data_IF_757350675930
#
_entry.id   IF_757350675930
#
_cell.length_a   1.000
_cell.length_b   1.000
_cell.length_c   1.000
_cell.angle_alpha   90.00
_cell.angle_beta   90.00
_cell.angle_gamma   90.00
#
_symmetry.space_group_name_H-M   'P 1'
#
loop_
_entity.id
_entity.type
_entity.pdbx_description
1 polymer ?
#
# COMPACT_ATOMS: atom_id res chain seq x y z
N UNK A 1 -69.30 -31.92 -20.37
CA UNK A 1 -68.80 -33.86 -20.86
C UNK A 1 -67.38 -33.33 -21.40
N UNK A 2 -66.54 -34.20 -20.76
CA UNK A 2 -65.01 -34.32 -20.70
C UNK A 2 -64.11 -33.36 -20.72
N UNK A 3 -63.38 -33.89 -19.58
CA UNK A 3 -61.51 -33.28 -19.16
C UNK A 3 -60.70 -33.13 -20.49
N UNK A 4 -59.87 -32.42 -20.19
CA UNK A 4 -58.35 -32.35 -19.95
C UNK A 4 -57.47 -31.53 -19.45
N UNK A 5 -57.08 -31.74 -17.99
CA UNK A 5 -55.67 -31.18 -18.46
C UNK A 5 -54.44 -31.02 -18.99
N UNK A 6 -53.39 -30.48 -19.32
CA UNK A 6 -52.37 -30.09 -19.41
C UNK A 6 -51.32 -29.23 -19.16
N UNK A 7 -50.34 -29.38 -18.05
CA UNK A 7 -49.12 -28.40 -17.97
C UNK A 7 -48.35 -28.61 -18.85
N UNK A 8 -47.30 -27.55 -19.13
CA UNK A 8 -45.87 -27.70 -20.10
C UNK A 8 -45.72 -25.89 -19.15
N UNK A 9 -44.61 -25.93 -17.67
CA UNK A 9 -43.09 -26.47 -17.98
C UNK A 9 -42.40 -24.86 -18.44
N UNK A 10 -41.85 -24.46 -17.82
CA UNK A 10 -40.81 -23.40 -17.91
C UNK A 10 -39.28 -23.95 -18.65
N UNK A 11 -38.84 -23.54 -19.33
CA UNK A 11 -37.80 -23.76 -19.69
C UNK A 11 -36.68 -22.85 -19.14
N UNK A 12 -35.60 -23.86 -18.61
CA UNK A 12 -34.42 -23.13 -17.98
C UNK A 12 -33.35 -23.55 -19.59
N UNK A 13 -32.98 -22.90 -19.99
CA UNK A 13 -32.00 -22.66 -21.11
C UNK A 13 -30.19 -22.91 -20.64
N UNK A 14 -29.90 -24.19 -20.76
CA UNK A 14 -28.51 -25.05 -19.80
C UNK A 14 -28.11 -24.98 -21.27
N UNK A 15 -26.80 -23.98 -20.98
CA UNK A 15 -26.24 -24.28 -22.15
C UNK A 15 -25.49 -25.72 -22.29
N UNK A 16 -25.03 -26.17 -22.68
CA UNK A 16 -24.05 -27.69 -22.90
C UNK A 16 -22.92 -27.45 -23.69
N UNK A 17 -21.92 -27.11 -23.16
CA UNK A 17 -20.58 -26.45 -23.14
C UNK A 17 -20.17 -28.05 -23.92
N UNK A 18 -19.99 -28.34 -25.33
CA UNK A 18 -19.31 -29.03 -26.41
C UNK A 18 -17.94 -29.18 -25.76
N UNK A 19 -17.69 -30.20 -24.72
CA UNK A 19 -16.05 -30.33 -24.77
C UNK A 19 -15.48 -31.43 -25.53
N UNK A 20 -14.72 -31.28 -26.76
CA UNK A 20 -14.54 -31.88 -27.78
C UNK A 20 -13.34 -32.86 -26.75
N UNK A 21 -13.11 -34.38 -27.20
CA UNK A 21 -12.82 -35.21 -26.44
C UNK A 21 -10.77 -35.28 -27.34
N UNK A 22 -10.27 -34.86 -26.81
CA UNK A 22 -8.89 -35.06 -27.07
C UNK A 22 -8.33 -36.62 -26.80
N UNK A 23 -8.21 -37.51 -27.36
CA UNK A 23 -8.13 -38.78 -26.89
C UNK A 23 -6.00 -39.01 -26.32
N UNK A 24 -5.90 -38.55 -25.47
CA UNK A 24 -4.74 -38.31 -24.42
C UNK A 24 -4.53 -40.00 -24.35
N UNK A 25 -2.71 -40.18 -24.40
CA UNK A 25 -2.55 -41.73 -24.10
C UNK A 25 -2.97 -41.80 -22.63
N UNK A 26 -3.22 -43.13 -21.95
CA UNK A 26 -3.35 -43.50 -20.60
C UNK A 26 -1.97 -43.26 -19.49
N UNK A 27 -1.83 -41.67 -18.94
CA UNK A 27 -1.17 -41.41 -18.12
C UNK A 27 -2.14 -41.11 -16.91
N UNK A 28 -1.83 -41.67 -15.46
CA UNK A 28 -2.50 -41.25 -14.21
C UNK A 28 -3.43 -40.72 -14.17
N UNK A 29 -5.16 -41.06 -13.83
CA UNK A 29 -6.04 -40.04 -13.65
C UNK A 29 -5.74 -40.10 -12.16
N UNK A 30 -4.78 -38.46 -11.79
CA UNK A 30 -5.07 -37.90 -10.87
C UNK A 30 -6.66 -37.65 -10.65
N UNK A 31 -7.26 -37.58 -9.49
CA UNK A 31 -8.39 -37.19 -9.16
C UNK A 31 -8.53 -35.77 -9.23
N UNK A 32 -8.31 -35.13 -10.51
CA UNK A 32 -8.55 -33.69 -10.50
C UNK A 32 -9.90 -32.87 -9.99
N UNK A 33 -10.86 -33.89 -9.28
CA UNK A 33 -11.91 -33.41 -8.46
C UNK A 33 -11.68 -32.33 -7.25
N UNK A 34 -10.84 -33.22 -6.84
CA UNK A 34 -10.00 -32.16 -5.40
C UNK A 34 -9.66 -30.51 -5.57
N UNK A 35 -8.63 -30.72 -7.36
CA UNK A 35 -8.16 -29.14 -7.84
C UNK A 35 -9.59 -28.47 -8.02
N UNK A 36 -10.53 -29.13 -8.48
CA UNK A 36 -11.62 -28.59 -9.16
C UNK A 36 -12.48 -28.02 -7.92
N UNK A 37 -12.61 -28.87 -6.75
CA UNK A 37 -13.13 -28.40 -5.69
C UNK A 37 -12.51 -27.58 -4.82
N UNK A 38 -11.20 -27.38 -5.08
CA UNK A 38 -10.46 -26.17 -4.60
C UNK A 38 -10.70 -24.89 -4.88
N UNK A 39 -10.62 -25.12 -6.21
CA UNK A 39 -11.37 -23.94 -6.96
C UNK A 39 -12.57 -23.37 -6.93
N UNK A 40 -13.79 -24.91 -6.66
CA UNK A 40 -15.22 -24.67 -6.46
C UNK A 40 -15.58 -23.81 -4.29
N UNK A 41 -14.40 -24.06 -3.28
CA UNK A 41 -14.67 -23.80 -2.18
C UNK A 41 -14.24 -22.25 -1.96
N UNK A 42 -15.60 -21.37 -2.23
CA UNK A 42 -15.18 -20.56 -1.73
C UNK A 42 -14.95 -20.12 -0.38
N UNK A 43 -14.31 -19.56 0.05
CA UNK A 43 -13.56 -19.33 1.51
C UNK A 43 -14.31 -17.94 1.97
N UNK A 44 -15.20 -17.72 2.75
CA UNK A 44 -15.42 -16.74 3.62
C UNK A 44 -14.98 -16.26 4.43
N UNK A 45 -14.07 -14.89 4.79
CA UNK A 45 -13.94 -14.26 5.56
C UNK A 45 -14.49 -13.14 6.23
N UNK A 46 -15.10 -12.83 7.34
CA UNK A 46 -15.70 -11.86 7.43
C UNK A 46 -16.10 -12.04 9.40
N UNK A 47 -16.36 -11.01 10.11
CA UNK A 47 -16.86 -11.21 11.37
C UNK A 47 -15.22 -10.83 12.18
N UNK A 48 -15.64 -11.26 13.74
CA UNK A 48 -14.38 -11.59 14.77
C UNK A 48 -14.15 -12.81 14.36
N UNK A 49 -12.81 -12.65 13.97
CA UNK A 49 -11.76 -13.87 14.51
C UNK A 49 -11.08 -13.84 15.76
N UNK A 50 -11.10 -14.78 16.79
CA UNK A 50 -11.38 -14.97 17.85
C UNK A 50 -10.47 -16.38 17.99
N UNK A 51 -10.11 -17.07 17.17
CA UNK A 51 -9.59 -18.33 16.77
C UNK A 51 -8.47 -18.50 15.48
N UNK A 52 -7.72 -19.08 15.32
CA UNK A 52 -6.98 -19.86 14.48
C UNK A 52 -7.89 -19.38 13.21
N UNK A 53 -7.93 -19.82 11.96
CA UNK A 53 -8.25 -19.69 10.87
C UNK A 53 -6.90 -19.83 9.36
N UNK A 54 -7.80 -20.59 8.41
CA UNK A 54 -6.67 -20.84 7.32
C UNK A 54 -7.59 -20.91 6.27
N UNK A 55 -6.82 -19.79 4.81
CA UNK A 55 -7.72 -19.88 3.80
C UNK A 55 -6.76 -20.22 2.45
N UNK A 56 -7.21 -20.50 1.77
CA UNK A 56 -6.72 -20.92 0.21
C UNK A 56 -7.69 -20.40 -0.78
N UNK A 57 -6.75 -20.69 -2.23
CA UNK A 57 -7.61 -20.22 -3.32
C UNK A 57 -8.29 -19.62 -3.32
N UNK A 58 -9.63 -19.01 -3.79
CA UNK A 58 -10.07 -18.13 -3.75
C UNK A 58 -10.89 -18.13 -2.53
N UNK A 59 -11.12 -17.18 -2.17
CA UNK A 59 -11.85 -16.26 -0.76
C UNK A 59 -12.60 -14.81 -1.04
N UNK A 60 -13.74 -15.11 -0.67
CA UNK A 60 -14.73 -13.48 -0.15
C UNK A 60 -14.32 -13.07 0.94
N UNK A 61 -13.89 -11.61 1.02
CA UNK A 61 -14.04 -11.06 2.15
C UNK A 61 -15.29 -9.99 2.04
N UNK A 62 -16.07 -10.80 3.35
CA UNK A 62 -18.11 -10.29 2.97
C UNK A 62 -18.02 -9.32 3.98
N UNK A 63 -17.52 -7.96 4.07
CA UNK A 63 -17.43 -7.10 5.24
C UNK A 63 -16.36 -6.84 5.92
N UNK A 64 -16.75 -6.67 6.86
CA UNK A 64 -15.29 -6.29 8.16
C UNK A 64 -14.81 -7.40 8.63
N UNK A 65 -13.58 -7.99 8.56
CA UNK A 65 -12.93 -9.04 8.80
C UNK A 65 -12.03 -8.75 10.18
N UNK A 66 -12.43 -9.28 11.50
CA UNK A 66 -11.94 -8.32 12.37
C UNK A 66 -10.90 -9.49 13.38
N UNK A 67 -9.72 -9.62 13.04
CA UNK A 67 -8.63 -10.64 14.00
C UNK A 67 -8.88 -9.99 15.19
N UNK A 68 -9.32 -10.49 16.28
CA UNK A 68 -9.06 -10.12 17.57
C UNK A 68 -7.93 -10.76 18.51
N UNK A 69 -7.62 -10.22 19.53
CA UNK A 69 -6.64 -10.69 20.62
C UNK A 69 -6.82 -12.20 20.34
N UNK A 70 -5.70 -12.72 20.37
CA UNK A 70 -5.52 -14.76 20.05
C UNK A 70 -6.15 -15.31 19.23
N UNK A 71 -6.74 -14.38 18.24
CA UNK A 71 -7.06 -15.06 16.53
C UNK A 71 -5.94 -14.81 15.63
N UNK A 72 -6.31 -15.44 14.92
CA UNK A 72 -5.21 -15.28 13.60
C UNK A 72 -6.04 -16.10 12.09
N UNK A 73 -5.31 -15.27 11.32
CA UNK A 73 -6.08 -15.43 9.74
C UNK A 73 -4.08 -16.11 9.37
N UNK A 74 -4.16 -17.09 8.42
CA UNK A 74 -3.22 -17.38 7.43
C UNK A 74 -3.67 -18.08 6.24
N UNK A 75 -3.12 -17.22 4.86
CA UNK A 75 -3.61 -17.38 3.69
C UNK A 75 -2.13 -18.45 3.18
N UNK A 76 -2.71 -19.55 2.75
CA UNK A 76 -1.59 -20.10 1.91
C UNK A 76 -0.81 -19.86 0.73
N UNK A 77 0.10 -19.66 -0.17
CA UNK A 77 0.89 -19.22 -1.30
C UNK A 77 -0.20 -19.61 -2.34
N UNK A 78 -0.36 -17.96 -2.93
CA UNK A 78 -1.34 -18.35 -4.40
C UNK A 78 -2.82 -17.76 -4.04
N UNK A 79 -3.65 -17.44 -2.57
CA UNK A 79 -4.31 -17.11 -1.94
C UNK A 79 -4.95 -16.36 -3.00
N UNK A 80 -5.99 -16.03 -3.54
CA UNK A 80 -6.76 -14.59 -3.97
C UNK A 80 -7.85 -14.39 -2.84
N UNK A 81 -8.06 -13.15 -2.53
CA UNK A 81 -9.24 -12.76 -1.93
C UNK A 81 -9.92 -11.52 -2.53
N UNK A 82 -11.08 -11.49 -2.40
CA UNK A 82 -11.81 -10.65 -3.13
C UNK A 82 -12.82 -9.91 -2.18
N UNK A 83 -12.58 -8.68 -2.19
CA UNK A 83 -13.05 -7.60 -1.67
C UNK A 83 -14.09 -6.80 -2.04
N UNK A 84 -15.14 -6.46 -1.50
CA UNK A 84 -16.35 -5.37 -1.86
C UNK A 84 -16.68 -4.20 -1.37
N UNK A 85 -16.97 -3.83 -1.77
CA UNK A 85 -17.48 -2.84 -1.38
C UNK A 85 -17.88 -2.47 0.41
N UNK A 86 -17.21 -1.58 0.97
CA UNK A 86 -17.60 -1.55 2.66
C UNK A 86 -16.60 -2.89 3.15
N UNK A 87 -16.21 -3.74 2.72
CA UNK A 87 -14.81 -4.59 3.55
C UNK A 87 -13.45 -4.26 3.51
N UNK A 88 -12.95 -4.50 4.29
CA UNK A 88 -11.50 -4.58 4.93
C UNK A 88 -10.99 -5.20 5.77
N UNK A 89 -9.86 -5.50 6.37
CA UNK A 89 -9.68 -6.06 7.38
C UNK A 89 -9.00 -5.67 8.49
N UNK A 90 -9.30 -5.71 9.38
CA UNK A 90 -9.04 -5.19 10.85
C UNK A 90 -8.16 -5.48 11.86
N UNK A 91 -6.45 -6.10 11.95
CA UNK A 91 -5.90 -7.15 13.13
C UNK A 91 -5.71 -6.00 14.40
N UNK A 92 -6.54 -6.07 15.28
CA UNK A 92 -6.88 -5.46 16.67
C UNK A 92 -5.01 -6.04 16.83
N UNK A 93 -4.59 -5.16 18.14
CA UNK A 93 -3.62 -5.61 19.21
C UNK A 93 -3.87 -7.02 19.45
N UNK A 94 -2.58 -7.68 19.24
CA UNK A 94 -2.69 -9.61 19.50
C UNK A 94 -2.99 -10.10 18.42
N UNK A 95 -4.00 -10.04 17.66
CA UNK A 95 -4.70 -10.63 16.33
C UNK A 95 -3.70 -10.69 15.35
N UNK A 96 -3.45 -11.88 14.52
CA UNK A 96 -2.35 -11.91 13.62
C UNK A 96 -2.78 -12.56 12.11
N UNK A 97 -2.02 -11.61 11.10
CA UNK A 97 -2.05 -12.08 9.69
C UNK A 97 -0.90 -12.60 9.63
N UNK A 98 -0.87 -14.31 8.69
CA UNK A 98 0.00 -14.53 8.07
C UNK A 98 -0.21 -14.47 6.82
N UNK A 99 0.28 -13.99 5.29
CA UNK A 99 0.31 -13.97 4.16
C UNK A 99 1.38 -13.61 3.76
N UNK A 100 2.30 -15.22 3.55
CA UNK A 100 3.89 -15.45 3.61
C UNK A 100 4.00 -16.66 2.25
N UNK A 101 3.57 -15.52 1.27
CA UNK A 101 3.81 -15.85 -0.21
C UNK A 101 5.12 -15.86 -0.58
N UNK A 102 4.96 -16.13 -2.34
CA UNK A 102 6.27 -16.38 -2.73
C UNK A 102 6.25 -15.63 -4.08
N UNK A 103 7.55 -15.70 -4.77
CA UNK A 103 6.92 -14.61 -6.40
C UNK A 103 6.63 -15.56 -7.17
N UNK A 104 6.71 -16.80 -7.11
CA UNK A 104 6.04 -17.60 -8.12
C UNK A 104 4.77 -18.03 -7.93
N UNK A 105 4.21 -17.64 -6.73
CA UNK A 105 2.90 -17.67 -6.15
C UNK A 105 2.00 -16.68 -4.88
N UNK A 106 2.46 -15.48 -5.14
CA UNK A 106 2.00 -14.42 -4.56
C UNK A 106 0.23 -14.74 -3.81
N UNK A 107 0.52 -13.75 -2.38
CA UNK A 107 -0.83 -13.85 -1.91
C UNK A 107 -1.74 -11.78 -2.57
N UNK A 108 -2.95 -12.26 -2.85
CA UNK A 108 -3.84 -11.29 -3.54
C UNK A 108 -4.93 -11.00 -2.93
N UNK A 109 -4.70 -9.17 -2.64
CA UNK A 109 -6.28 -8.88 -2.02
C UNK A 109 -6.48 -8.13 -2.51
N UNK A 110 -7.80 -7.63 -3.95
CA UNK A 110 -7.88 -7.06 -4.37
C UNK A 110 -9.66 -6.98 -4.85
N UNK A 111 -10.02 -6.14 -5.42
CA UNK A 111 -11.41 -5.85 -6.16
C UNK A 111 -12.35 -7.32 -6.09
N UNK A 112 -13.24 -7.53 -5.79
CA UNK A 112 -14.22 -8.48 -6.32
C UNK A 112 -15.09 -7.93 -7.28
N UNK A 113 -15.05 -6.64 -7.47
CA UNK A 113 -15.52 -6.05 -8.52
C UNK A 113 -14.98 -6.89 -10.11
N UNK A 114 -15.67 -6.80 -10.85
CA UNK A 114 -15.34 -7.59 -12.29
C UNK A 114 -14.13 -7.13 -13.32
N UNK A 115 -13.38 -7.89 -13.41
CA UNK A 115 -11.95 -7.10 -14.03
C UNK A 115 -12.72 -6.69 -15.33
N UNK A 116 -11.58 -5.13 -15.53
CA UNK A 116 -12.40 -3.88 -16.28
C UNK A 116 -13.56 -3.21 -16.36
N UNK A 117 -14.21 -3.23 -14.96
CA UNK A 117 -14.72 -2.39 -13.88
C UNK A 117 -14.46 -2.28 -12.33
N UNK A 118 -13.16 -2.58 -12.01
CA UNK A 118 -12.49 -2.19 -10.68
C UNK A 118 -11.96 -0.46 -10.94
N UNK A 119 -12.36 0.14 -9.56
CA UNK A 119 -11.65 1.42 -9.82
C UNK A 119 -10.58 1.40 -7.92
N UNK A 120 -9.85 2.29 -7.97
CA UNK A 120 -9.64 2.69 -6.65
C UNK A 120 -10.80 2.56 -5.50
N UNK A 121 -10.36 2.08 -4.40
CA UNK A 121 -11.47 2.41 -3.37
C UNK A 121 -12.16 1.51 -3.46
N UNK A 122 -12.25 0.65 -4.31
CA UNK A 122 -14.02 -0.60 -4.69
C UNK A 122 -13.42 -1.37 -2.76
N UNK A 123 -12.92 -1.51 -2.09
CA UNK A 123 -12.58 -2.07 -0.21
C UNK A 123 -11.91 -0.79 0.60
N UNK A 124 -11.73 -1.21 1.36
CA UNK A 124 -10.84 -0.45 2.69
C UNK A 124 -9.61 -0.71 2.80
N UNK A 125 -9.11 -1.61 2.00
CA UNK A 125 -7.62 -2.33 2.65
C UNK A 125 -7.37 -3.07 3.89
N UNK A 126 -6.18 -3.19 4.42
CA UNK A 126 -5.55 -3.97 5.21
C UNK A 126 -5.30 -2.76 6.65
N UNK A 127 -6.15 -2.94 7.44
CA UNK A 127 -5.49 -2.25 9.07
C UNK A 127 -4.82 -2.87 10.04
N UNK A 128 -3.60 -3.00 10.51
CA UNK A 128 -3.48 -3.24 11.04
C UNK A 128 -2.85 -2.39 12.71
N UNK A 129 -3.09 -2.91 13.86
CA UNK A 129 -2.91 -2.26 15.23
C UNK A 129 -2.17 -3.11 16.36
N UNK A 130 -1.30 -2.63 16.19
CA UNK A 130 0.30 -3.03 16.70
C UNK A 130 0.03 -2.66 18.38
N UNK A 131 1.43 -2.63 19.02
CA UNK A 131 1.83 -2.59 20.50
C UNK A 131 3.01 -1.38 20.46
N UNK A 132 3.47 -1.48 19.49
CA UNK A 132 4.32 0.25 19.61
C UNK A 132 3.97 1.48 19.49
N UNK A 133 5.21 2.18 20.53
CA UNK A 133 4.65 3.85 21.00
C UNK A 133 4.18 4.75 19.44
N UNK A 134 3.74 5.73 19.61
CA UNK A 134 3.88 7.15 18.80
C UNK A 134 3.83 8.15 19.22
N UNK A 135 3.59 9.04 18.83
CA UNK A 135 3.98 10.53 19.44
C UNK A 135 2.24 11.23 20.19
N UNK A 136 1.46 10.47 19.67
CA UNK A 136 -0.20 10.39 20.33
C UNK A 136 -0.79 9.22 20.54
N UNK A 137 -1.68 9.58 20.96
CA UNK A 137 -2.83 8.50 21.32
C UNK A 137 -3.84 9.35 20.48
N UNK A 138 -4.99 8.33 19.61
CA UNK A 138 -5.49 8.44 18.73
C UNK A 138 -6.52 7.37 18.37
N UNK A 139 -7.56 7.78 17.30
CA UNK A 139 -8.42 6.77 17.18
C UNK A 139 -8.25 6.04 15.98
N UNK A 140 -8.22 5.15 15.01
CA UNK A 140 -8.09 4.85 13.67
C UNK A 140 -9.04 5.26 12.91
N UNK A 141 -8.95 5.48 11.15
CA UNK A 141 -10.07 5.63 10.75
C UNK A 141 -10.69 4.55 10.40
N UNK A 142 -12.24 4.39 9.84
CA UNK A 142 -12.78 3.35 9.85
C UNK A 142 -14.49 3.27 10.21
N UNK A 143 -15.41 2.69 9.96
CA UNK A 143 -16.77 2.48 10.35
C UNK A 143 -16.67 2.63 11.58
N UNK A 144 -15.74 1.60 12.35
CA UNK A 144 -15.83 1.67 13.92
C UNK A 144 -14.33 2.27 14.20
N UNK A 145 -13.91 2.97 14.83
CA UNK A 145 -13.03 3.37 15.06
C UNK A 145 -12.43 2.85 16.10
N UNK A 146 -10.83 2.35 16.44
CA UNK A 146 -10.04 2.14 17.38
C UNK A 146 -9.06 2.67 17.86
N UNK A 147 -9.16 2.37 19.31
CA UNK A 147 -8.02 3.35 19.93
C UNK A 147 -6.57 2.36 19.82
N UNK A 148 -5.39 3.39 19.50
CA UNK A 148 -4.18 3.36 18.91
C UNK A 148 -3.40 4.13 20.16
N UNK A 149 -1.81 4.36 19.38
CA UNK A 149 -1.12 5.42 19.97
C UNK A 149 -0.44 5.15 21.74
N UNK A 150 0.53 4.08 22.39
CA UNK A 150 0.95 3.82 23.53
C UNK A 150 2.24 4.80 23.69
N UNK A 151 2.10 5.12 24.74
CA UNK A 151 2.85 5.63 25.58
C UNK A 151 4.26 4.93 25.61
N UNK A 152 6.01 5.47 25.02
CA UNK A 152 6.83 4.47 25.75
C UNK A 152 6.77 3.63 26.56
N UNK A 153 6.60 4.07 27.57
CA UNK A 153 6.30 3.12 28.80
C UNK A 153 5.67 1.82 28.71
N UNK A 154 4.24 2.25 28.14
CA UNK A 154 3.38 1.34 28.23
C UNK A 154 3.42 0.13 26.59
N UNK A 155 4.58 0.45 26.06
CA UNK A 155 4.43 -0.01 24.58
C UNK A 155 5.58 -1.18 24.65
N UNK A 156 4.92 -2.25 23.65
CA UNK A 156 5.94 -3.47 23.34
C UNK A 156 6.35 -2.83 21.89
N UNK A 157 7.44 -2.34 22.02
CA UNK A 157 8.12 -2.14 20.34
C UNK A 157 8.38 -3.25 19.41
N UNK A 158 8.69 -4.45 20.71
CA UNK A 158 8.84 -5.83 19.18
C UNK A 158 7.37 -6.43 19.33
N UNK A 159 6.40 -6.06 19.40
CA UNK A 159 5.00 -6.47 19.15
C UNK A 159 5.03 -7.02 17.70
N UNK A 160 4.54 -8.29 17.15
CA UNK A 160 4.26 -8.66 16.14
C UNK A 160 2.54 -9.36 15.57
N UNK A 161 2.61 -8.41 14.80
CA UNK A 161 1.09 -8.69 14.24
C UNK A 161 0.89 -9.52 13.01
N UNK A 162 2.40 -10.19 13.11
CA UNK A 162 1.97 -11.30 11.76
C UNK A 162 3.44 -10.85 10.46
N UNK A 163 3.24 -11.64 9.33
CA UNK A 163 3.58 -11.24 7.79
C UNK A 163 2.68 -11.28 6.93
N UNK A 164 3.78 -9.96 5.85
CA UNK A 164 2.97 -9.69 4.68
C UNK A 164 4.32 -10.24 4.11
N UNK A 165 4.44 -11.35 3.22
CA UNK A 165 5.33 -11.55 1.93
C UNK A 165 5.16 -11.87 0.98
N UNK A 166 5.99 -11.25 -0.04
CA UNK A 166 5.01 -11.68 -1.68
C UNK A 166 3.28 -11.25 -1.84
N UNK A 167 2.66 -9.86 -1.35
CA UNK A 167 1.54 -9.53 -1.11
C UNK A 167 1.21 -8.85 -2.32
N UNK A 168 0.03 -8.60 -2.88
CA UNK A 168 -0.76 -7.64 -3.72
C UNK A 168 -1.55 -7.18 -3.18
N UNK A 169 -1.89 -5.56 -2.55
CA UNK A 169 -3.00 -5.55 -1.97
C UNK A 169 -3.49 -3.72 -3.32
N UNK A 170 -4.64 -4.71 -4.30
CA UNK A 170 -4.92 -3.99 -5.33
C UNK A 170 -6.65 -2.95 -4.90
N UNK A 171 -6.87 -2.14 -5.61
CA UNK A 171 -7.62 -1.49 -5.56
C UNK A 171 -8.66 -1.51 -4.59
N UNK A 172 -7.66 -0.96 -3.22
CA UNK A 172 -8.05 -0.28 -1.73
C UNK A 172 -8.30 1.11 -1.91
N UNK A 173 -8.43 1.70 -0.61
CA UNK A 173 -8.73 3.43 -0.24
C UNK A 173 -10.36 3.82 -0.15
N UNK A 174 -11.21 3.18 0.13
CA UNK A 174 -12.49 3.43 0.43
C UNK A 174 -12.66 4.25 1.09
N UNK A 175 -13.10 5.56 1.08
CA UNK A 175 -13.92 6.25 1.82
C UNK A 175 -15.15 5.85 2.75
N UNK A 176 -15.20 5.20 3.84
CA UNK A 176 -16.22 5.16 4.40
C UNK A 176 -17.02 5.62 5.66
N UNK A 177 -16.88 6.99 5.02
CA UNK A 177 -17.38 7.91 5.61
C UNK A 177 -16.61 9.66 5.08
N UNK A 178 -17.22 10.63 5.03
CA UNK A 178 -17.09 11.75 5.11
C UNK A 178 -15.51 12.11 5.46
N UNK A 179 -14.59 12.52 4.50
CA UNK A 179 -13.48 12.73 5.50
C UNK A 179 -12.75 11.94 6.55
N UNK A 180 -13.10 10.07 6.72
CA UNK A 180 -12.62 8.99 6.73
C UNK A 180 -12.34 8.03 6.10
N UNK A 181 -10.80 8.27 5.18
CA UNK A 181 -10.78 7.50 4.53
C UNK A 181 -9.60 6.10 4.46
N UNK A 182 -9.92 5.23 4.22
CA UNK A 182 -9.00 3.85 4.28
C UNK A 182 -7.87 3.76 3.53
N UNK A 183 -6.86 3.14 3.49
CA UNK A 183 -5.91 3.01 2.79
C UNK A 183 -5.27 1.93 2.19
N UNK A 184 -4.46 1.64 1.41
CA UNK A 184 -3.90 0.52 1.15
C UNK A 184 -3.75 -0.91 2.07
N UNK A 185 -2.53 0.03 3.18
CA UNK A 185 -2.34 -0.23 4.10
C UNK A 185 -2.11 0.54 5.09
N UNK A 186 -2.70 0.73 6.03
CA UNK A 186 -3.12 1.17 7.32
C UNK A 186 -2.26 0.58 8.39
N UNK A 187 -0.61 1.34 9.10
CA UNK A 187 -0.03 0.92 10.20
C UNK A 187 0.04 1.69 11.11
N UNK A 188 -0.46 1.38 12.23
CA UNK A 188 -0.67 2.26 13.79
C UNK A 188 -0.16 1.75 14.72
N UNK A 189 1.03 2.11 15.33
CA UNK A 189 1.80 1.56 16.38
C UNK A 189 2.47 0.22 16.34
N UNK A 190 2.52 0.05 14.83
CA UNK A 190 2.89 -1.35 14.77
C UNK A 190 4.70 -1.89 14.58
N UNK A 191 4.88 -2.83 15.52
CA UNK A 191 6.20 -3.36 16.12
C UNK A 191 7.24 -3.95 15.18
N UNK A 192 8.65 -3.83 15.52
CA UNK A 192 10.10 -4.42 14.83
C UNK A 192 9.57 -6.37 14.54
N UNK A 193 8.30 -6.64 15.63
CA UNK A 193 8.31 -8.17 15.28
C UNK A 193 7.47 -8.59 13.99
N UNK A 194 6.68 -7.32 13.63
CA UNK A 194 6.29 -7.74 12.81
C UNK A 194 6.89 -7.75 11.13
N UNK A 195 6.73 -8.63 9.92
CA UNK A 195 7.34 -8.27 9.08
C UNK A 195 6.52 -8.32 7.72
N UNK A 196 6.95 -6.73 7.06
CA UNK A 196 6.46 -6.60 6.15
C UNK A 196 7.82 -6.42 5.13
N UNK A 197 7.39 -7.02 3.53
CA UNK A 197 8.61 -7.45 2.69
C UNK A 197 7.77 -7.71 1.40
N UNK A 198 8.08 -7.27 -0.10
CA UNK A 198 7.78 -7.93 -0.93
C UNK A 198 6.53 -7.39 -1.10
N UNK A 199 6.00 -6.33 -0.80
CA UNK A 199 4.58 -5.51 -0.56
C UNK A 199 4.17 -4.60 -2.04
N UNK A 200 3.63 -5.57 -2.77
CA UNK A 200 2.84 -3.89 -3.68
C UNK A 200 1.21 -3.79 -3.16
N UNK A 201 1.25 -1.96 -3.04
CA UNK A 201 -0.03 -1.90 -2.97
C UNK A 201 -0.17 -1.46 -4.30
N UNK A 202 -1.49 -1.25 -5.35
CA UNK A 202 -1.80 -0.69 -6.81
C UNK A 202 -3.13 -0.70 -6.75
N UNK A 203 -3.23 0.97 -7.24
CA UNK A 203 -4.53 1.26 -7.69
C UNK A 203 -5.26 1.76 -6.95
N UNK A 204 -4.85 2.17 -4.99
CA UNK A 204 -5.20 2.94 -4.11
C UNK A 204 -6.23 3.87 -4.06
N UNK A 205 -7.03 4.62 -4.07
CA UNK A 205 -7.79 5.51 -4.24
C UNK A 205 -7.09 6.55 -2.75
N UNK A 206 -6.78 6.20 -1.81
CA UNK A 206 -6.43 6.55 -0.40
C UNK A 206 -4.56 6.33 -0.93
N UNK A 207 -4.43 6.99 0.21
CA UNK A 207 -2.42 6.44 0.41
C UNK A 207 -2.29 4.91 -0.01
N UNK A 208 -1.31 4.96 -0.59
CA UNK A 208 -0.72 3.61 -0.76
C UNK A 208 -0.56 2.81 0.62
N UNK A 209 0.21 3.24 1.69
CA UNK A 209 0.47 2.88 2.87
C UNK A 209 0.80 3.36 3.67
N UNK A 210 -0.19 4.03 4.86
CA UNK A 210 -0.31 5.03 5.74
C UNK A 210 1.01 4.37 6.76
N UNK A 211 1.45 5.12 7.92
CA UNK A 211 1.68 4.16 9.39
C UNK A 211 1.81 5.69 10.47
N UNK A 212 0.99 5.04 11.59
CA UNK A 212 0.87 6.45 12.44
C UNK A 212 1.42 5.65 13.81
N UNK A 213 3.05 6.27 14.15
CA UNK A 213 3.73 5.88 14.89
C UNK A 213 4.29 4.43 14.54
N UNK A 214 4.86 4.15 15.34
CA UNK A 214 5.72 2.50 15.50
C UNK A 214 7.18 2.43 14.92
N UNK A 215 7.18 0.96 14.54
CA UNK A 215 8.72 0.58 14.42
C UNK A 215 9.04 -0.15 13.41
N UNK A 216 7.71 -0.69 12.84
CA UNK A 216 8.10 -1.94 11.90
C UNK A 216 8.83 -1.66 10.93
N UNK A 217 9.49 -2.52 10.66
CA UNK A 217 10.52 -2.36 9.02
C UNK A 217 9.76 -2.75 7.85
N UNK A 218 10.21 -2.21 6.47
CA UNK A 218 9.25 -1.99 5.06
C UNK A 218 10.67 -2.44 4.43
N UNK A 219 10.78 -3.75 3.81
CA UNK A 219 11.66 -4.01 2.51
C UNK A 219 11.28 -4.93 1.33
N UNK A 220 11.58 -4.13 0.37
CA UNK A 220 11.01 -4.48 -0.91
C UNK A 220 9.90 -4.29 -1.12
N UNK A 221 9.17 -2.52 -1.36
CA UNK A 221 7.93 -1.75 -1.62
C UNK A 221 7.81 -1.42 -2.60
N UNK A 222 6.55 -1.38 -3.15
CA UNK A 222 6.47 -1.24 -4.40
C UNK A 222 4.87 -0.57 -4.36
N UNK A 223 4.91 0.44 -4.57
CA UNK A 223 3.30 1.33 -4.65
C UNK A 223 3.34 1.75 -6.04
N UNK A 224 2.09 1.55 -6.66
CA UNK A 224 1.82 2.07 -8.05
C UNK A 224 0.49 2.44 -8.11
N UNK A 225 0.05 3.59 -9.05
CA UNK A 225 -0.81 4.27 -9.36
C UNK A 225 -1.86 4.54 -8.37
N UNK A 226 -1.19 5.15 -7.13
CA UNK A 226 -2.28 5.65 -6.06
C UNK A 226 -2.54 6.88 -6.50
N UNK A 227 -3.79 7.59 -6.24
CA UNK A 227 -4.50 8.75 -6.52
C UNK A 227 -4.45 9.45 -5.20
N UNK A 228 -4.12 9.29 -4.30
CA UNK A 228 -3.69 9.89 -2.65
C UNK A 228 -2.29 10.23 -2.70
N UNK A 229 -1.46 10.05 -1.58
CA UNK A 229 -0.17 10.17 -1.27
C UNK A 229 0.42 8.35 -1.32
N UNK A 230 1.79 8.24 -1.89
CA UNK A 230 2.02 6.62 -1.88
C UNK A 230 2.48 6.04 -0.81
N UNK A 231 3.43 7.15 -0.11
CA UNK A 231 3.55 6.67 1.46
C UNK A 231 3.40 7.95 2.19
N UNK A 232 2.54 7.99 3.31
CA UNK A 232 2.62 8.54 4.18
C UNK A 232 2.89 8.09 5.64
N UNK A 233 4.11 8.86 6.10
CA UNK A 233 4.26 8.33 7.73
C UNK A 233 3.77 9.79 8.74
N UNK A 234 3.57 9.23 9.76
CA UNK A 234 2.63 10.13 10.63
C UNK A 234 3.31 9.84 12.13
N UNK A 235 2.94 10.29 13.69
CA UNK A 235 3.16 10.18 14.47
C UNK A 235 4.27 9.96 15.07
N UNK A 236 5.45 9.93 14.40
CA UNK A 236 7.23 10.03 14.82
C UNK A 236 7.19 8.37 14.58
N UNK A 237 6.75 7.63 13.42
CA UNK A 237 6.82 6.45 13.06
C UNK A 237 8.38 6.31 12.52
N UNK A 238 9.25 5.36 13.43
CA UNK A 238 10.51 5.26 13.39
C UNK A 238 11.24 3.65 12.90
N UNK A 239 10.73 3.64 12.25
CA UNK A 239 11.10 1.86 11.12
C UNK A 239 12.08 2.19 10.11
N UNK A 240 12.35 1.46 9.71
CA UNK A 240 13.45 1.49 8.18
C UNK A 240 12.50 1.29 7.12
N UNK A 241 12.24 1.98 5.76
CA UNK A 241 11.80 1.39 4.53
C UNK A 241 12.92 1.16 3.53
N UNK A 242 13.75 0.25 3.35
CA UNK A 242 14.44 -0.07 2.22
C UNK A 242 13.64 -1.10 1.00
N UNK A 243 14.86 -0.25 -0.06
CA UNK A 243 14.34 -0.63 -1.70
C UNK A 243 13.22 -0.37 -1.66
N UNK A 244 12.08 1.00 -1.93
CA UNK A 244 11.08 1.25 -2.32
C UNK A 244 11.11 1.75 -3.38
N UNK A 245 9.96 1.68 -3.92
CA UNK A 245 9.56 2.38 -5.45
C UNK A 245 7.97 2.61 -5.20
N UNK A 246 7.95 3.96 -5.68
CA UNK A 246 6.50 4.52 -6.07
C UNK A 246 6.52 4.96 -7.26
N UNK A 247 5.25 4.88 -8.00
CA UNK A 247 4.90 5.56 -9.02
C UNK A 247 3.71 5.63 -9.39
N UNK A 248 3.35 7.23 -9.54
CA UNK A 248 2.23 7.23 -10.42
C UNK A 248 1.81 7.31 -11.64
N UNK A 249 0.45 6.94 -11.85
CA UNK A 249 -0.05 6.80 -13.33
C UNK A 249 -0.72 8.53 -13.70
N UNK A 250 -0.87 8.21 -15.03
CA UNK A 250 -1.40 9.59 -15.67
C UNK A 250 -2.83 9.56 -15.48
N UNK A 251 -3.96 10.71 -15.19
CA UNK A 251 -5.11 10.90 -15.19
C UNK A 251 -5.94 10.33 -15.76
N UNK A 252 -4.98 9.52 -17.62
CA UNK A 252 -5.73 8.98 -18.14
C UNK A 252 -5.90 7.14 -18.18
N UNK A 253 -5.88 6.85 -16.87
CA UNK A 253 -5.46 5.73 -16.57
C UNK A 253 -6.55 5.49 -15.26
N UNK A 254 -7.53 6.79 -15.25
CA UNK A 254 -8.87 5.92 -14.38
C UNK A 254 -8.79 6.27 -12.61
N UNK A 255 -9.52 6.79 -12.00
CA UNK A 255 -9.80 7.61 -10.62
C UNK A 255 -9.34 9.20 -10.80
N UNK A 256 -9.86 9.84 -9.56
CA UNK A 256 -9.24 11.12 -9.82
C UNK A 256 -7.93 11.51 -8.33
N UNK A 257 -7.08 12.02 -9.00
CA UNK A 257 -6.60 12.44 -7.80
C UNK A 257 -6.78 13.17 -6.64
N UNK A 258 -6.27 12.81 -5.30
CA UNK A 258 -6.93 14.10 -4.35
C UNK A 258 -6.61 15.43 -4.32
N UNK A 259 -6.68 16.00 -3.55
CA UNK A 259 -5.99 17.82 -3.42
C UNK A 259 -4.60 17.96 -3.61
N UNK A 260 -3.96 16.86 -3.26
CA UNK A 260 -2.70 17.17 -2.69
C UNK A 260 -1.52 15.77 -2.63
N UNK A 261 -1.88 14.94 -4.13
CA UNK A 261 -1.18 13.87 -4.21
C UNK A 261 0.17 13.61 -4.77
N UNK A 262 1.27 13.39 -3.54
CA UNK A 262 2.68 13.00 -3.42
C UNK A 262 3.31 11.98 -3.51
N UNK A 263 4.44 11.55 -3.68
CA UNK A 263 4.94 10.32 -3.30
C UNK A 263 5.30 10.09 -1.94
N UNK A 264 5.94 11.04 -1.29
CA UNK A 264 5.75 11.21 0.21
C UNK A 264 5.17 11.79 0.86
N UNK A 265 4.08 12.08 1.75
CA UNK A 265 3.89 12.82 2.82
C UNK A 265 4.49 12.29 4.47
N UNK A 266 4.83 13.32 4.97
CA UNK A 266 5.98 12.48 6.15
C UNK A 266 5.41 13.76 7.82
N UNK A 267 5.38 13.68 8.67
CA UNK A 267 4.03 14.43 9.32
C UNK A 267 4.49 13.22 11.01
N UNK A 268 5.48 14.24 11.86
CA UNK A 268 5.97 13.98 12.85
C UNK A 268 5.01 14.01 14.20
N UNK A 269 4.06 15.03 14.02
CA UNK A 269 3.02 15.09 14.91
C UNK A 269 1.56 15.58 14.64
N UNK A 270 0.09 15.18 14.63
CA UNK A 270 -0.34 15.35 13.88
C UNK A 270 -0.75 17.03 15.18
N UNK A 271 -0.92 18.40 14.37
CA UNK A 271 -1.74 18.81 15.09
C UNK A 271 -0.92 20.17 14.75
N UNK A 272 -0.43 20.36 14.07
CA UNK A 272 0.35 21.89 13.36
C UNK A 272 1.28 22.27 14.42
N UNK A 273 2.02 20.76 15.40
CA UNK A 273 3.15 21.09 15.57
C UNK A 273 2.89 21.40 17.49
N UNK A 274 2.32 20.26 17.97
CA UNK A 274 2.00 20.79 19.56
C UNK A 274 3.65 20.38 19.88
N UNK A 275 4.03 20.51 21.04
CA UNK A 275 5.09 19.66 21.45
C UNK A 275 4.79 18.47 22.18
N UNK A 276 5.66 17.30 21.89
CA UNK A 276 5.50 16.09 22.37
C UNK A 276 4.73 15.68 23.63
N UNK A 277 3.23 14.85 23.70
CA UNK A 277 2.73 14.14 24.65
C UNK A 277 3.56 13.80 25.58
N UNK A 278 4.25 14.20 26.74
CA UNK A 278 5.08 13.25 27.48
C UNK A 278 4.67 11.91 27.81
N UNK A 279 5.64 11.48 27.88
CA UNK A 279 5.81 9.97 27.95
C UNK A 279 5.46 9.45 26.51
N UNK A 280 5.06 10.00 25.04
CA UNK A 280 5.05 9.55 23.79
C UNK A 280 6.68 9.71 23.41
N UNK A 281 6.19 9.19 21.92
CA UNK A 281 7.54 9.23 21.01
C UNK A 281 8.16 11.20 20.78
N UNK A 282 8.94 11.61 20.99
CA UNK A 282 9.38 12.79 20.60
C UNK A 282 10.26 13.23 19.05
N UNK A 283 10.80 14.16 18.90
CA UNK A 283 11.48 14.50 17.65
C UNK A 283 13.04 13.65 17.67
N UNK A 284 12.93 12.66 18.60
CA UNK A 284 14.50 11.68 18.59
C UNK A 284 14.09 10.65 18.13
N UNK A 285 13.10 9.85 17.39
CA UNK A 285 12.45 9.51 17.00
C UNK A 285 12.75 9.47 15.09
N UNK A 286 13.47 8.57 14.53
CA UNK A 286 13.93 9.20 13.31
C UNK A 286 13.68 8.11 12.65
N UNK A 287 12.29 8.27 11.42
CA UNK A 287 12.39 7.42 10.10
C UNK A 287 13.45 7.44 9.05
N UNK A 288 13.52 6.15 8.44
CA UNK A 288 14.77 5.76 7.57
C UNK A 288 14.65 5.20 6.40
N UNK A 289 14.77 5.90 5.20
CA UNK A 289 14.10 5.47 4.08
C UNK A 289 15.31 5.51 3.12
N UNK A 290 15.76 3.95 2.47
CA UNK A 290 17.25 3.91 1.90
C UNK A 290 16.79 3.13 0.52
N UNK A 291 17.53 3.08 -0.66
CA UNK A 291 17.26 2.77 -1.85
C UNK A 291 16.50 2.91 -2.58
N UNK A 292 15.31 4.34 -2.69
CA UNK A 292 14.04 4.74 -2.98
C UNK A 292 14.13 5.11 -3.87
N UNK A 293 12.72 5.06 -4.82
CA UNK A 293 12.63 5.67 -6.28
C UNK A 293 11.57 6.24 -6.63
N UNK A 294 11.12 7.33 -6.55
CA UNK A 294 9.49 8.10 -6.26
C UNK A 294 9.54 8.48 -7.53
N UNK A 295 8.33 8.15 -8.06
CA UNK A 295 8.41 8.88 -9.73
C UNK A 295 6.70 9.69 -9.50
N UNK A 296 6.76 10.35 -9.34
CA UNK A 296 5.70 11.74 -9.82
C UNK A 296 4.83 11.24 -10.98
N UNK A 297 3.83 12.17 -10.67
CA UNK A 297 2.34 12.30 -11.72
C UNK A 297 3.11 12.62 -12.89
N UNK A 298 2.77 12.20 -14.09
CA UNK A 298 3.23 13.07 -15.67
C UNK A 298 2.37 13.49 -16.35
N UNK A 299 0.90 13.88 -15.12
CA UNK A 299 -0.10 15.11 -15.81
C UNK A 299 0.11 16.45 -15.07
N UNK A 300 0.27 17.16 -16.13
CA UNK A 300 -0.04 18.65 -15.41
C UNK A 300 -0.77 19.40 -15.05
N UNK A 301 -0.44 20.04 -14.14
CA UNK A 301 -1.64 21.39 -13.47
C UNK A 301 -2.98 20.06 -12.07
N UNK A 302 -2.12 18.76 -12.12
CA UNK A 302 -2.68 18.64 -10.91
C UNK A 302 -2.20 19.26 -9.23
N UNK A 303 -3.49 19.98 -8.97
CA UNK A 303 -3.29 20.65 -7.26
C UNK A 303 -2.73 19.83 -6.40
N UNK A 304 -1.90 20.80 -6.04
CA UNK A 304 -1.09 19.90 -4.79
C UNK A 304 -0.01 18.97 -4.89
N UNK A 305 0.10 18.65 -5.91
CA UNK A 305 1.19 17.41 -6.35
C UNK A 305 2.94 17.81 -6.08
N UNK A 306 3.09 17.16 -5.16
CA UNK A 306 4.73 17.31 -4.87
C UNK A 306 4.87 15.74 -4.81
N UNK A 307 6.55 15.63 -4.88
CA UNK A 307 7.26 14.74 -4.70
C UNK A 307 7.57 14.29 -3.26
N UNK A 308 7.57 15.53 -2.60
CA UNK A 308 7.29 15.17 -0.64
C UNK A 308 7.16 16.34 -0.43
N UNK A 309 6.54 16.33 0.86
CA UNK A 309 6.10 17.44 1.91
C UNK A 309 6.41 16.35 3.38
N UNK A 310 7.07 17.78 4.09
CA UNK A 310 7.90 17.01 5.59
C UNK A 310 7.44 18.28 6.00
N UNK A 311 6.76 18.21 7.13
CA UNK A 311 6.29 18.53 8.59
C UNK A 311 6.28 18.40 9.96
N UNK A 312 5.29 19.18 10.50
CA UNK A 312 5.18 18.56 11.85
C UNK A 312 5.86 18.01 12.76
N UNK A 313 7.38 18.47 12.76
CA UNK A 313 8.57 17.71 13.70
C UNK A 313 8.87 16.19 13.12
N UNK A 314 8.84 16.08 12.13
CA UNK A 314 9.24 14.82 11.40
C UNK A 314 10.99 14.67 11.41
N UNK A 315 10.97 13.77 11.39
CA UNK A 315 12.52 13.65 11.51
C UNK A 315 13.43 12.56 10.67
N UNK A 316 13.95 12.50 9.54
CA UNK A 316 13.84 11.38 8.85
C UNK A 316 15.38 11.49 7.85
N UNK A 317 15.51 10.00 7.61
CA UNK A 317 17.00 9.85 6.97
C UNK A 317 17.01 9.49 5.47
N UNK A 318 16.90 9.69 4.90
CA UNK A 318 16.83 9.68 3.06
C UNK A 318 18.31 9.32 2.30
N UNK A 319 18.37 8.29 1.75
CA UNK A 319 19.76 7.81 1.30
C UNK A 319 19.74 7.17 0.21
N UNK A 320 20.64 7.14 -1.04
CA UNK A 320 20.47 6.27 -2.06
C UNK A 320 19.14 6.61 -3.04
N UNK A 321 18.94 8.12 -3.20
CA UNK A 321 17.44 8.19 -3.41
C UNK A 321 17.50 8.43 -4.82
N UNK A 322 15.79 8.39 -5.42
CA UNK A 322 15.57 9.32 -6.55
C UNK A 322 13.98 9.84 -6.18
N UNK A 323 14.14 11.21 -6.31
CA UNK A 323 13.20 11.60 -6.78
C UNK A 323 12.70 11.97 -8.12
N UNK A 324 11.93 11.33 -8.89
CA UNK A 324 11.29 12.24 -10.44
C UNK A 324 9.91 12.88 -10.08
N UNK A 325 10.28 14.61 -10.02
CA UNK A 325 9.26 15.24 -9.71
C UNK A 325 8.65 15.63 -11.19
N UNK A 326 7.53 14.76 -11.66
CA UNK A 326 7.02 15.24 -12.96
C UNK A 326 6.22 16.39 -12.76
N UNK A 327 5.95 17.11 -13.38
CA UNK A 327 5.02 17.96 -13.54
C UNK A 327 4.09 18.84 -12.65
N UNK A 328 5.10 19.02 -11.50
CA UNK A 328 4.25 19.11 -10.21
C UNK A 328 3.60 20.58 -9.95
N UNK A 329 2.39 20.95 -9.54
CA UNK A 329 2.13 22.16 -9.63
C UNK A 329 2.84 22.83 -8.78
N UNK A 330 2.66 24.62 -8.86
CA UNK A 330 3.33 25.24 -8.11
C UNK A 330 3.51 25.38 -6.51
N UNK A 331 2.92 24.66 -5.59
CA UNK A 331 2.89 24.36 -4.47
C UNK A 331 4.43 23.73 -4.30
N UNK A 332 5.45 23.56 -4.90
CA UNK A 332 6.75 22.32 -4.69
C UNK A 332 6.72 21.89 -3.76
N UNK A 333 7.79 21.08 -3.56
CA UNK A 333 8.04 20.03 -2.50
C UNK A 333 8.51 20.67 -1.47
N UNK A 334 7.91 20.56 -0.36
CA UNK A 334 8.13 21.45 0.92
C UNK A 334 8.56 20.90 1.94
N UNK A 335 9.14 21.57 3.12
CA UNK A 335 8.89 21.40 4.61
C UNK A 335 8.89 22.52 5.33
N UNK A 336 7.80 22.30 6.17
CA UNK A 336 7.37 23.30 7.20
C UNK A 336 7.90 23.18 8.83
N UNK A 337 7.94 24.36 8.89
CA UNK A 337 8.16 24.60 10.70
C UNK A 337 6.95 25.24 10.87
N UNK A 338 6.45 24.81 11.76
CA UNK A 338 5.40 25.62 12.68
C UNK A 338 6.16 26.41 13.95
N UNK A 339 5.74 28.11 13.92
CA UNK A 339 6.63 28.93 15.15
C UNK A 339 5.68 28.09 16.22
N UNK A 340 6.71 27.43 17.31
CA UNK A 340 6.44 27.06 18.32
C UNK A 340 6.52 25.27 18.55
N UNK A 341 6.77 24.79 17.22
CA UNK A 341 6.76 23.32 17.40
C UNK A 341 8.18 22.62 17.65
N UNK A 342 7.83 21.41 17.87
CA UNK A 342 9.41 20.82 17.24
C UNK A 342 9.94 21.03 15.71
N UNK A 343 11.65 20.75 15.66
CA UNK A 343 11.88 20.94 13.92
C UNK A 343 11.54 20.07 13.54
N UNK A 344 11.04 20.09 12.28
CA UNK A 344 11.09 18.93 10.93
C UNK A 344 12.23 18.94 10.37
N UNK A 345 13.46 17.90 10.76
CA UNK A 345 14.73 17.22 10.42
C UNK A 345 14.91 16.64 9.67
N UNK A 346 15.61 16.85 8.29
CA UNK A 346 15.93 15.36 7.07
C UNK A 346 16.95 15.54 6.65
N UNK A 347 17.62 14.39 6.77
CA UNK A 347 18.89 14.06 6.07
C UNK A 347 18.77 13.37 4.98
N UNK A 348 19.34 13.89 3.90
CA UNK A 348 19.61 13.36 2.52
C UNK A 348 21.15 13.01 2.37
N UNK A 349 21.37 11.82 2.08
CA UNK A 349 23.19 11.10 1.64
C UNK A 349 22.35 10.67 0.31
N UNK A 350 23.44 10.85 -0.77
CA UNK A 350 23.43 10.17 -2.39
C UNK A 350 21.91 10.11 -2.69
N UNK A 351 21.19 11.14 -2.55
CA UNK A 351 20.27 11.25 -3.33
C UNK A 351 19.54 12.26 -4.50
N UNK A 352 19.32 12.15 -5.10
CA UNK A 352 18.92 12.97 -6.60
C UNK A 352 17.03 13.24 -7.09
N UNK A 353 17.33 14.73 -7.25
CA UNK A 353 15.95 15.03 -7.74
C UNK A 353 16.06 15.39 -9.17
N UNK A 354 15.30 14.88 -9.86
CA UNK A 354 15.10 14.70 -11.51
C UNK A 354 14.00 16.04 -11.00
N UNK A 355 14.17 17.54 -11.77
CA UNK A 355 13.23 18.43 -11.65
C UNK A 355 13.53 19.44 -13.37
N UNK A 356 12.15 19.84 -14.00
CA UNK A 356 12.58 21.06 -14.49
C UNK A 356 12.97 22.21 -14.01
N UNK A 357 14.52 22.12 -13.34
CA UNK A 357 15.07 23.16 -13.53
C UNK A 357 14.63 24.77 -12.47
N UNK A 358 13.48 24.67 -11.84
CA UNK A 358 12.48 25.54 -10.60
C UNK A 358 12.34 25.69 -9.37
N UNK A 359 12.46 24.57 -8.83
CA UNK A 359 11.60 24.24 -7.84
C UNK A 359 12.64 23.82 -6.47
N UNK A 360 13.22 24.95 -6.20
CA UNK A 360 14.26 25.14 -4.70
C UNK A 360 13.80 26.15 -4.34
N UNK A 361 12.47 26.30 -4.01
CA UNK A 361 11.90 26.74 -2.99
C UNK A 361 11.51 26.24 -1.47
N UNK A 362 12.49 25.50 -0.53
CA UNK A 362 12.45 25.06 0.23
C UNK A 362 12.20 26.26 1.36
N UNK A 363 10.46 26.55 1.67
CA UNK A 363 10.07 27.92 2.24
C UNK A 363 10.25 27.36 3.83
N UNK A 364 11.32 27.45 4.46
CA UNK A 364 10.76 27.36 5.81
C UNK A 364 12.39 26.55 6.09
N UNK A 365 13.19 27.59 6.89
CA UNK A 365 14.52 27.15 7.31
C UNK A 365 14.46 26.21 8.75
N UNK A 366 15.60 25.63 9.55
CA UNK A 366 16.69 25.16 8.56
C UNK A 366 17.34 23.94 8.98
N UNK A 367 17.06 22.68 8.38
CA UNK A 367 17.94 21.10 8.41
C UNK A 367 17.41 20.34 7.53
N UNK A 368 17.51 20.60 6.09
CA UNK A 368 17.85 19.11 5.56
C UNK A 368 19.82 19.69 4.93
N UNK A 369 20.48 18.51 6.05
CA UNK A 369 21.64 18.44 5.47
C UNK A 369 21.51 17.47 4.80
N UNK A 370 22.99 17.53 3.59
CA UNK A 370 24.03 16.75 2.65
C UNK A 370 23.46 16.58 1.85
N UNK A 371 23.96 15.75 0.51
CA UNK A 371 24.06 16.09 -0.50
C UNK A 371 22.46 15.59 -1.42
N UNK A 372 21.85 16.73 -2.06
CA UNK A 372 20.81 16.67 -3.27
C UNK A 372 21.43 17.00 -4.37
N UNK A 373 21.31 16.07 -5.22
CA UNK A 373 22.05 16.35 -6.77
C UNK A 373 20.77 17.10 -7.60
N UNK A 374 20.65 17.86 -8.35
CA UNK A 374 19.95 18.52 -9.25
C UNK A 374 20.00 17.42 -10.83
N UNK A 375 19.93 16.58 -11.36
CA UNK A 375 20.03 15.87 -12.24
C UNK A 375 19.14 16.25 -13.40
N UNK A 376 19.12 16.57 -14.96
CA UNK A 376 18.12 16.44 -16.01
C UNK A 376 18.18 15.76 -16.68
N UNK A 377 19.39 15.03 -16.53
CA UNK A 377 19.83 13.38 -17.63
C UNK A 377 19.24 12.21 -16.67
N UNK A 378 18.69 12.61 -15.40
CA UNK A 378 18.47 11.34 -14.24
C UNK A 378 17.16 11.11 -15.09
N UNK A 379 17.52 9.35 -16.06
CA UNK A 379 16.78 8.60 -16.57
C UNK A 379 16.55 7.15 -15.82
N UNK A 380 14.98 6.65 -15.42
CA UNK A 380 15.15 5.26 -15.75
C UNK A 380 14.53 4.94 -16.89
N UNK A 381 15.04 3.49 -17.03
CA UNK A 381 14.70 2.54 -18.73
C UNK A 381 13.53 2.80 -19.45
N UNK A 382 13.31 2.23 -18.53
CA UNK A 382 11.31 2.38 -19.45
C UNK A 382 10.08 2.76 -18.11
N UNK A 383 9.59 3.87 -17.68
CA UNK A 383 8.15 3.75 -16.96
C UNK A 383 7.08 3.97 -18.13
N UNK A 384 6.25 3.39 -17.99
CA UNK A 384 5.47 3.49 -19.21
C UNK A 384 4.58 5.03 -18.72
N UNK A 385 5.54 5.58 -19.90
CA UNK A 385 4.80 7.02 -19.56
C UNK A 385 3.17 7.66 -20.06
N UNK A 386 3.02 6.53 -20.89
CA UNK A 386 1.58 7.34 -21.94
C UNK A 386 0.86 6.03 -21.81
N UNK A 387 0.47 5.12 -21.21
CA UNK A 387 -0.20 3.76 -21.20
C UNK A 387 -1.04 3.28 -19.75
N UNK A 388 -2.14 3.23 -19.84
CA UNK A 388 -2.50 2.50 -18.81
C UNK A 388 -2.29 0.84 -18.60
N UNK A 389 -2.44 0.51 -19.85
CA UNK A 389 -1.80 -1.05 -20.18
C UNK A 389 -0.35 -1.43 -20.57
N UNK A 390 0.31 -1.44 -19.21
CA UNK A 390 1.55 -1.78 -19.19
C UNK A 390 1.83 -3.45 -19.90
N UNK A 391 1.84 -3.03 -21.37
CA UNK A 391 2.05 -4.49 -22.32
C UNK A 391 3.50 -5.26 -21.71
N UNK A 392 4.18 -4.44 -21.03
CA UNK A 392 5.35 -5.51 -20.44
C UNK A 392 5.69 -4.87 -18.79
N UNK A 393 6.12 -5.40 -17.68
CA UNK A 393 6.53 -5.48 -16.75
C UNK A 393 7.47 -3.29 -17.00
N UNK A 394 6.95 -2.94 -16.22
CA UNK A 394 7.81 -1.43 -15.95
C UNK A 394 9.22 -1.90 -15.41
N UNK A 395 10.35 -1.16 -16.51
CA UNK A 395 11.62 -1.05 -15.85
C UNK A 395 12.04 0.09 -15.04
N UNK A 396 11.89 -0.09 -13.95
CA UNK A 396 12.89 1.11 -12.88
C UNK A 396 14.39 0.80 -12.74
N UNK A 397 14.88 0.42 -13.64
CA UNK A 397 16.53 0.12 -13.71
C UNK A 397 17.18 1.85 -14.03
N UNK A 398 17.82 2.35 -13.32
CA UNK A 398 18.24 3.41 -13.60
C UNK A 398 19.00 2.82 -15.35
N UNK A 399 19.03 4.28 -16.04
CA UNK A 399 19.73 3.95 -17.45
C UNK A 399 21.71 4.29 -17.22
N UNK A 400 21.77 5.00 -16.51
CA UNK A 400 23.01 5.34 -15.49
C UNK A 400 23.21 5.05 -14.46
N UNK A 401 24.21 3.93 -14.18
CA UNK A 401 24.23 3.04 -13.21
C UNK A 401 24.40 3.70 -11.60
N UNK A 402 25.06 4.98 -11.41
CA UNK A 402 24.53 6.02 -10.60
C UNK A 402 24.46 7.31 -11.64
N UNK A 403 23.66 8.09 -10.76
CA UNK A 403 23.34 9.82 -11.18
C UNK A 403 23.47 10.60 -10.01
N UNK A 404 25.32 10.84 -10.00
CA UNK A 404 25.99 12.25 -9.25
C UNK A 404 25.75 11.48 -7.61
N UNK A 405 25.74 10.00 -7.51
CA UNK A 405 25.97 9.25 -5.77
C UNK A 405 24.64 8.52 -5.94
N UNK A 406 23.69 9.18 -6.70
CA UNK A 406 22.33 8.43 -5.97
C UNK A 406 21.84 7.45 -6.83
N UNK A 407 22.07 5.70 -6.81
CA UNK A 407 21.42 4.74 -7.16
C UNK A 407 20.07 3.75 -6.94
N UNK A 408 18.98 5.13 -6.28
CA UNK A 408 17.52 4.44 -5.83
C UNK A 408 17.40 3.05 -5.83
N UNK A 409 16.33 1.95 -5.64
CA UNK A 409 15.40 1.54 -5.92
C UNK A 409 15.95 0.07 -6.72
N UNK A 410 17.57 -0.14 -7.07
CA UNK A 410 18.03 -0.48 -8.55
C UNK A 410 17.47 -2.53 -8.65
N UNK A 411 17.24 -2.61 -9.21
CA UNK A 411 17.22 -3.90 -10.14
C UNK A 411 15.31 -3.97 -10.36
N UNK A 412 15.31 -5.61 -10.94
CA UNK A 412 14.06 -5.59 -11.06
C UNK A 412 13.32 -6.78 -9.92
N UNK A 413 13.49 -6.51 -9.17
CA UNK A 413 12.91 -7.45 -8.01
C UNK A 413 11.28 -7.70 -7.18
N UNK A 414 11.14 -6.34 -8.39
CA UNK A 414 9.44 -6.62 -8.57
C UNK A 414 8.37 -7.47 -9.49
N UNK A 415 9.82 -8.09 -10.73
CA UNK A 415 9.21 -8.76 -11.87
C UNK A 415 8.64 -10.34 -11.23
N UNK A 416 7.95 -10.16 -12.38
CA UNK A 416 6.79 -11.69 -12.12
C UNK A 416 5.82 -12.08 -10.83
N UNK A 417 5.91 -11.07 -9.91
CA UNK A 417 4.85 -11.67 -9.39
C UNK A 417 4.15 -9.84 -8.55
N UNK A 418 4.35 -9.19 -9.30
CA UNK A 418 3.72 -7.66 -9.26
C UNK A 418 2.58 -7.53 -10.27
N UNK A 419 1.66 -6.61 -10.38
CA UNK A 419 0.29 -6.84 -11.53
C UNK A 419 0.72 -4.96 -11.54
N UNK A 420 0.32 -4.58 -12.91
CA UNK A 420 0.59 -3.68 -13.53
C UNK A 420 -0.76 -2.48 -14.44
N UNK A 421 -1.89 -3.46 -14.88
CA UNK A 421 -2.62 -3.36 -15.41
C UNK A 421 -3.73 -2.20 -15.05
N UNK A 422 -4.24 -1.39 -15.68
CA UNK A 422 -5.00 -0.62 -15.66
C UNK A 422 -6.47 -1.11 -15.61
N UNK A 423 -7.11 -2.47 -15.40
CA UNK A 423 -8.40 -3.30 -16.11
C UNK A 423 -8.51 -4.08 -15.54
#
# INVERSE_FOLDING_TARGET
>A
MKTKIKRVLSVFSVFALSITYINCPPASKSNDASALLALLSSGSLCGDITSAQSFSGNVELCGIATVKSGGSITFAPGTTVKAFPGSYILVLPGGKIFADGTAGSPIVFTSGIAVGSRAPGDWGGIVIIGRASGAAAGDTEGVNPQPYGLTVAAANEADNSGILNYVRIEFAGNEVASGDELNGLSLYGVGTGTTISYVQVHRGLDDGIEAWGGSVNMDHILVTGGMDDDIDLDEAYAGTINTLITHKYPVACGGTYSSDPRSFEMDGFAGGGADPVAGYRDGTYTATITNFTAIGIPTAGVSGSAAYKFREGFHGNFSNGIFMARNNSSAGNTQENTTGSNETTVTFAATVFKTPATSTSVTGSPSITGSITDDADADITEYGESSCEFTTTPNYTLINASINGGNGADGQWYSGWTYYRAN
#
